data_IF_242969408839
#
_entry.id   IF_242969408839
#
_cell.length_a   1.000
_cell.length_b   1.000
_cell.length_c   1.000
_cell.angle_alpha   90.00
_cell.angle_beta   90.00
_cell.angle_gamma   90.00
#
_symmetry.space_group_name_H-M   'P 1'
#
loop_
_entity.id
_entity.type
_entity.pdbx_description
1 polymer ?
#
# COMPACT_ATOMS: atom_id res chain seq x y z
N UNK A 1 -60.67 20.46 21.38
CA UNK A 1 -61.83 20.08 20.21
C UNK A 1 -61.15 19.81 18.74
N UNK A 2 -60.91 18.52 18.09
CA UNK A 2 -62.24 18.20 17.59
C UNK A 2 -62.36 16.48 17.54
N UNK A 3 -63.22 15.82 17.63
CA UNK A 3 -63.83 14.31 18.04
C UNK A 3 -63.67 13.48 16.59
N UNK A 4 -62.59 13.62 16.11
CA UNK A 4 -63.00 12.69 14.67
C UNK A 4 -61.53 11.78 14.01
N UNK A 5 -60.72 11.50 14.93
CA UNK A 5 -59.43 10.98 14.35
C UNK A 5 -59.44 9.34 14.84
N UNK A 6 -60.73 8.68 15.21
CA UNK A 6 -60.69 7.32 16.37
C UNK A 6 -60.95 6.71 15.28
N UNK A 7 -61.24 6.51 14.22
CA UNK A 7 -61.66 5.49 13.32
C UNK A 7 -61.18 4.21 12.31
N UNK A 8 -60.11 4.42 11.98
CA UNK A 8 -59.34 3.57 11.26
C UNK A 8 -58.06 3.20 12.05
N UNK A 9 -58.06 1.76 13.12
CA UNK A 9 -57.00 1.55 13.84
C UNK A 9 -57.61 -0.37 13.66
N UNK A 10 -56.43 -0.87 12.86
CA UNK A 10 -56.78 -2.07 12.47
C UNK A 10 -55.59 -3.04 13.49
N UNK A 11 -56.38 -4.22 14.03
CA UNK A 11 -55.82 -4.74 14.44
C UNK A 11 -54.13 -5.22 14.34
N UNK A 12 -52.78 -5.26 13.88
CA UNK A 12 -51.56 -6.17 13.76
C UNK A 12 -51.91 -7.28 13.24
N UNK A 13 -52.65 -8.31 13.80
CA UNK A 13 -52.95 -9.59 13.52
C UNK A 13 -53.50 -9.43 11.81
N UNK A 14 -54.67 -8.56 11.90
CA UNK A 14 -55.62 -8.26 10.56
C UNK A 14 -54.79 -7.94 9.48
N UNK A 15 -53.01 -7.43 9.42
CA UNK A 15 -52.88 -6.89 8.69
C UNK A 15 -52.24 -7.35 7.74
N UNK A 16 -52.71 -7.08 5.97
CA UNK A 16 -52.56 -7.81 4.95
C UNK A 16 -51.94 -6.69 3.96
N UNK A 17 -50.90 -7.71 3.16
CA UNK A 17 -50.37 -7.27 1.48
C UNK A 17 -51.23 -6.64 1.20
N UNK A 18 -50.83 -4.47 0.52
CA UNK A 18 -51.92 -4.16 0.15
C UNK A 18 -52.47 -3.36 0.74
N UNK A 19 -52.32 -3.16 2.48
CA UNK A 19 -53.25 -1.99 3.48
C UNK A 19 -51.81 -0.96 3.47
N UNK A 20 -52.22 0.20 3.86
CA UNK A 20 -51.47 1.13 4.09
C UNK A 20 -51.28 1.91 5.37
N UNK A 21 -50.21 1.56 6.38
CA UNK A 21 -50.07 1.67 7.68
C UNK A 21 -49.35 2.90 7.98
N UNK A 22 -49.97 3.49 9.12
CA UNK A 22 -49.15 4.82 9.72
C UNK A 22 -48.61 3.95 10.54
N UNK A 23 -47.18 3.92 11.10
CA UNK A 23 -46.27 3.75 12.55
C UNK A 23 -46.55 4.91 13.35
N UNK A 24 -46.85 4.91 14.57
CA UNK A 24 -46.81 6.13 15.35
C UNK A 24 -45.77 6.11 16.41
N UNK A 25 -44.60 5.40 15.69
CA UNK A 25 -43.29 5.24 16.47
C UNK A 25 -42.00 6.24 15.86
N UNK A 26 -40.83 6.30 16.23
CA UNK A 26 -40.17 7.26 16.56
C UNK A 26 -39.71 7.01 15.09
N UNK A 27 -38.63 7.29 14.39
CA UNK A 27 -38.00 6.67 13.04
C UNK A 27 -37.04 5.82 13.81
N UNK A 28 -36.17 5.51 14.41
CA UNK A 28 -35.39 5.37 14.99
C UNK A 28 -36.12 3.53 15.52
N UNK A 29 -37.46 3.86 15.90
CA UNK A 29 -37.61 2.48 16.34
C UNK A 29 -38.97 1.11 15.45
N UNK A 30 -38.29 1.56 14.02
CA UNK A 30 -38.81 0.30 13.18
C UNK A 30 -37.47 0.75 11.65
N UNK A 31 -37.56 -0.61 11.27
CA UNK A 31 -36.47 -0.77 10.54
C UNK A 31 -37.06 -0.44 9.00
N UNK A 32 -38.31 0.20 8.93
CA UNK A 32 -38.55 0.63 7.71
C UNK A 32 -38.26 2.31 7.28
N UNK A 33 -37.91 2.58 6.16
CA UNK A 33 -37.41 3.82 5.74
C UNK A 33 -38.20 5.65 5.90
N UNK A 34 -39.70 4.85 6.03
CA UNK A 34 -40.55 5.79 6.12
C UNK A 34 -41.62 4.87 7.81
N UNK A 35 -42.37 6.40 8.23
CA UNK A 35 -43.35 5.88 9.21
C UNK A 35 -44.73 5.78 8.48
N UNK A 36 -44.95 5.96 7.34
CA UNK A 36 -45.98 5.60 6.90
C UNK A 36 -46.14 4.71 5.18
N UNK A 37 -46.35 3.48 4.62
CA UNK A 37 -46.33 3.03 3.64
C UNK A 37 -47.13 1.79 3.30
N UNK A 38 -47.18 1.24 2.28
CA UNK A 38 -48.29 0.45 1.98
C UNK A 38 -47.36 -1.11 1.86
N UNK A 39 -47.88 -2.16 2.57
CA UNK A 39 -47.75 -3.28 2.85
C UNK A 39 -47.67 -3.96 1.27
N UNK A 40 -45.91 -4.15 1.61
CA UNK A 40 -45.73 -4.76 0.04
C UNK A 40 -45.63 -6.36 -0.20
N UNK A 41 -45.43 -6.92 1.11
CA UNK A 41 -44.70 -8.40 0.95
C UNK A 41 -45.14 -8.60 2.72
N UNK A 42 -45.37 -9.90 2.45
CA UNK A 42 -45.38 -10.84 4.50
C UNK A 42 -44.15 -10.16 5.07
N UNK A 43 -43.05 -10.42 4.57
CA UNK A 43 -41.79 -9.89 5.77
C UNK A 43 -42.30 -7.95 6.39
N UNK A 44 -42.90 -7.75 5.84
CA UNK A 44 -42.82 -6.79 6.07
C UNK A 44 -44.13 -6.71 7.22
N UNK A 45 -44.56 -7.15 7.10
CA UNK A 45 -46.23 -7.86 8.17
C UNK A 45 -45.29 -8.53 9.20
N UNK A 46 -44.36 -9.66 9.05
CA UNK A 46 -43.59 -10.04 10.28
C UNK A 46 -42.92 -9.41 11.47
N UNK A 47 -41.85 -8.33 10.29
CA UNK A 47 -41.61 -6.79 11.08
C UNK A 47 -42.19 -5.97 11.73
N UNK A 48 -43.51 -5.35 10.97
CA UNK A 48 -44.46 -5.21 11.80
C UNK A 48 -44.85 -5.63 13.50
N UNK A 49 -45.11 -7.14 13.03
CA UNK A 49 -45.78 -7.75 14.12
C UNK A 49 -44.42 -7.60 15.84
N UNK A 50 -43.08 -7.53 14.68
CA UNK A 50 -42.26 -7.88 15.95
C UNK A 50 -41.95 -6.67 16.49
N UNK A 51 -42.65 -5.79 16.25
CA UNK A 51 -42.56 -4.05 17.10
C UNK A 51 -43.60 -3.78 18.00
N UNK A 52 -43.96 -5.13 18.71
CA UNK A 52 -44.44 -5.90 19.68
C UNK A 52 -46.22 -4.24 20.13
N UNK A 53 -46.48 -4.12 19.00
CA UNK A 53 -48.00 -3.15 18.75
C UNK A 53 -49.13 -4.31 18.53
N UNK A 54 -50.19 -3.91 19.29
CA UNK A 54 -51.48 -4.48 19.57
C UNK A 54 -52.37 -3.82 18.02
N UNK A 55 -51.95 -2.82 18.25
CA UNK A 55 -53.39 -1.92 16.86
C UNK A 55 -52.18 -0.99 16.22
N UNK A 56 -52.42 -0.42 15.29
CA UNK A 56 -51.55 0.47 14.24
C UNK A 56 -52.93 1.05 13.35
N UNK A 57 -52.40 2.41 12.95
CA UNK A 57 -53.35 3.53 12.04
C UNK A 57 -53.59 2.83 10.88
N UNK A 58 -54.53 2.57 10.23
CA UNK A 58 -54.65 2.31 8.94
C UNK A 58 -55.11 3.30 7.93
N UNK A 59 -55.05 3.40 6.43
CA UNK A 59 -55.84 4.34 5.66
C UNK A 59 -56.73 3.38 4.86
N UNK A 60 -57.64 2.88 4.90
CA UNK A 60 -58.80 2.43 3.58
C UNK A 60 -58.58 2.68 2.94
N UNK A 61 -58.74 4.18 2.34
CA UNK A 61 -58.55 5.45 1.11
C UNK A 61 -57.05 4.41 -0.02
N UNK A 62 -56.30 4.47 1.39
CA UNK A 62 -55.08 4.25 0.01
C UNK A 62 -54.48 2.45 -0.11
N UNK A 63 -55.30 1.86 0.59
CA UNK A 63 -55.17 0.36 0.51
C UNK A 63 -55.74 -0.42 -0.57
N UNK A 64 -55.21 -1.00 -0.87
CA UNK A 64 -55.60 -1.88 -2.16
C UNK A 64 -57.02 -3.10 -1.92
N UNK A 65 -57.09 -3.12 -0.77
CA UNK A 65 -57.77 -4.21 0.20
C UNK A 65 -59.14 -3.29 0.59
N UNK A 66 -60.11 -3.83 1.03
CA UNK A 66 -61.54 -3.34 1.60
C UNK A 66 -61.41 -4.32 2.58
N UNK A 67 -61.38 -3.81 3.69
CA UNK A 67 -61.86 -4.64 4.93
C UNK A 67 -62.03 -5.81 5.51
N UNK A 68 -61.14 -6.57 5.82
CA UNK A 68 -61.11 -8.13 6.06
C UNK A 68 -62.54 -8.25 6.57
N UNK A 69 -63.30 -8.46 6.13
CA UNK A 69 -64.67 -9.31 6.75
C UNK A 69 -64.06 -11.20 7.25
N UNK A 70 -64.03 -11.25 8.07
CA UNK A 70 -63.63 -12.72 9.05
C UNK A 70 -64.83 -13.49 8.36
N UNK A 71 -64.98 -14.06 7.19
CA UNK A 71 -65.49 -15.65 7.19
C UNK A 71 -65.30 -15.77 5.61
N UNK A 72 -64.73 -16.72 5.61
CA UNK A 72 -64.92 -18.13 4.87
C UNK A 72 -63.60 -18.65 4.22
N UNK A 73 -63.46 -19.58 4.33
CA UNK A 73 -62.16 -20.54 4.01
C UNK A 73 -62.52 -21.13 2.74
N UNK A 74 -62.07 -20.91 1.36
CA UNK A 74 -62.01 -21.87 0.38
C UNK A 74 -60.52 -21.84 -0.18
N UNK A 75 -60.50 -23.31 -0.70
CA UNK A 75 -59.32 -23.16 -1.32
C UNK A 75 -59.51 -23.36 -2.91
N UNK A 76 -58.27 -22.34 -3.35
CA UNK A 76 -57.93 -22.73 -4.78
C UNK A 76 -56.76 -22.65 -5.20
N UNK A 77 -56.58 -23.66 -6.06
CA UNK A 77 -55.43 -24.59 -6.58
C UNK A 77 -53.87 -23.54 -7.46
N UNK A 78 -52.98 -23.94 -7.53
CA UNK A 78 -51.60 -23.39 -7.82
C UNK A 78 -51.74 -22.61 -9.32
N UNK A 79 -51.99 -21.84 -9.76
CA UNK A 79 -51.78 -21.26 -10.98
C UNK A 79 -50.07 -20.39 -11.03
N UNK A 80 -49.13 -20.54 -12.35
CA UNK A 80 -47.94 -20.63 -12.52
C UNK A 80 -47.11 -20.03 -12.41
N UNK A 81 -45.76 -20.44 -11.85
CA UNK A 81 -44.37 -19.61 -11.19
C UNK A 81 -44.34 -18.30 -12.36
N UNK A 82 -44.91 -17.70 -11.81
CA UNK A 82 -44.21 -15.71 -12.77
C UNK A 82 -42.55 -15.76 -12.59
N UNK A 83 -41.93 -16.38 -13.48
CA UNK A 83 -40.43 -15.92 -13.67
C UNK A 83 -40.26 -14.46 -12.85
N UNK A 84 -39.66 -14.36 -11.28
CA UNK A 84 -39.20 -13.39 -11.00
C UNK A 84 -37.80 -12.84 -11.99
N UNK A 85 -37.96 -11.71 -13.08
CA UNK A 85 -36.68 -11.56 -13.22
C UNK A 85 -36.12 -11.13 -12.58
N UNK A 86 -34.32 -10.98 -12.89
CA UNK A 86 -33.45 -10.36 -11.90
C UNK A 86 -33.52 -8.85 -12.06
N UNK A 87 -34.04 -8.22 -10.13
CA UNK A 87 -33.55 -6.57 -10.03
C UNK A 87 -32.52 -6.63 -10.54
N UNK A 88 -32.77 -5.63 -11.45
CA UNK A 88 -31.28 -4.98 -12.61
C UNK A 88 -31.12 -3.64 -11.06
N UNK A 89 -29.35 -3.86 -10.78
CA UNK A 89 -28.94 -2.97 -10.12
C UNK A 89 -29.02 -1.31 -10.46
N UNK A 90 -29.11 -0.91 -9.52
CA UNK A 90 -28.94 0.88 -9.85
C UNK A 90 -27.86 1.17 -10.58
N UNK A 91 -27.32 1.98 -11.39
CA UNK A 91 -26.07 2.69 -11.69
C UNK A 91 -25.08 3.31 -10.69
N UNK A 92 -25.97 3.92 -9.62
CA UNK A 92 -25.53 4.76 -8.31
C UNK A 92 -25.09 3.68 -7.15
N UNK A 93 -26.01 2.33 -7.30
CA UNK A 93 -25.51 1.10 -6.36
C UNK A 93 -24.42 0.29 -6.41
N UNK A 94 -24.57 0.46 -7.98
CA UNK A 94 -23.31 -0.70 -8.54
C UNK A 94 -21.86 -0.06 -8.67
N UNK A 95 -22.06 1.54 -8.70
CA UNK A 95 -20.36 2.05 -8.46
C UNK A 95 -20.22 2.10 -6.82
N UNK A 96 -21.02 2.23 -5.90
CA UNK A 96 -20.86 2.17 -4.87
C UNK A 96 -20.40 0.97 -3.78
N UNK A 97 -21.01 -0.28 -4.97
CA UNK A 97 -20.48 -1.43 -4.71
C UNK A 97 -18.66 -1.83 -5.42
N UNK A 98 -18.36 -1.07 -5.94
CA UNK A 98 -17.37 -1.35 -6.90
C UNK A 98 -16.24 -0.47 -6.14
N UNK A 99 -16.49 0.47 -5.86
CA UNK A 99 -15.80 1.70 -5.41
C UNK A 99 -15.33 0.82 -3.70
N UNK A 100 -16.33 0.26 -2.79
CA UNK A 100 -16.69 -0.27 -1.60
C UNK A 100 -15.01 -2.04 -2.16
N UNK A 101 -15.20 -2.67 -3.09
CA UNK A 101 -14.22 -3.62 -3.39
C UNK A 101 -13.50 -3.40 -4.32
N UNK A 102 -13.06 -2.00 -3.97
CA UNK A 102 -12.01 -1.77 -5.01
C UNK A 102 -11.21 -1.23 -3.30
N UNK A 103 -11.63 -0.07 -2.57
CA UNK A 103 -11.26 -0.08 -1.03
C UNK A 103 -10.75 -1.02 -0.91
N UNK A 104 -11.28 -2.00 -0.64
CA UNK A 104 -11.39 -3.16 0.17
C UNK A 104 -9.61 -3.73 -0.64
N UNK A 105 -9.51 -4.20 -2.14
CA UNK A 105 -8.73 -4.72 -1.78
C UNK A 105 -7.58 -4.03 -2.62
N UNK A 106 -7.47 -3.19 -2.06
CA UNK A 106 -6.49 -1.32 -1.95
C UNK A 106 -5.83 -1.95 -0.60
N UNK A 107 -6.51 -1.82 0.35
CA UNK A 107 -6.39 -2.23 1.68
C UNK A 107 -5.68 -3.62 1.53
N UNK A 108 -6.25 -4.63 1.56
CA UNK A 108 -5.89 -5.80 1.59
C UNK A 108 -4.61 -6.24 0.75
N UNK A 109 -4.16 -5.51 0.06
CA UNK A 109 -3.05 -5.18 -0.76
C UNK A 109 -2.09 -4.65 0.30
N UNK A 110 -2.22 -3.70 0.92
CA UNK A 110 -1.15 -2.99 1.63
C UNK A 110 -0.95 -3.59 3.01
N UNK A 111 -1.98 -4.32 3.66
CA UNK A 111 -2.12 -5.36 4.69
C UNK A 111 -1.03 -6.30 4.46
N UNK A 112 -1.16 -6.70 3.34
CA UNK A 112 -0.05 -8.30 2.68
C UNK A 112 0.92 -7.40 2.72
N UNK A 113 1.89 -6.59 1.81
CA UNK A 113 2.88 -5.76 1.55
C UNK A 113 3.60 -5.63 3.30
N UNK A 114 2.96 -4.91 3.78
CA UNK A 114 3.04 -4.57 5.41
C UNK A 114 3.84 -5.67 6.20
N UNK A 115 2.58 -6.59 6.52
CA UNK A 115 2.90 -7.70 7.19
C UNK A 115 3.83 -8.55 6.05
N UNK A 116 4.31 -8.68 5.17
CA UNK A 116 5.60 -9.23 4.79
C UNK A 116 6.73 -8.85 4.96
N UNK A 117 6.52 -7.09 4.57
CA UNK A 117 7.68 -6.51 5.04
C UNK A 117 8.12 -6.62 6.81
N UNK A 118 7.31 -6.60 7.78
CA UNK A 118 7.38 -6.96 8.80
C UNK A 118 8.15 -8.23 9.15
N UNK A 119 7.30 -9.20 8.81
CA UNK A 119 7.90 -10.38 9.13
C UNK A 119 9.33 -10.32 8.58
N UNK A 120 9.81 -9.54 7.05
CA UNK A 120 11.19 -9.70 7.08
C UNK A 120 12.25 -8.75 7.47
N UNK A 121 11.11 -7.85 8.34
CA UNK A 121 12.39 -7.00 9.02
C UNK A 121 12.62 -7.73 10.44
N UNK A 122 11.56 -8.71 11.40
CA UNK A 122 11.97 -8.90 12.35
C UNK A 122 13.22 -10.45 11.84
N UNK A 123 12.74 -11.12 10.96
CA UNK A 123 13.73 -12.55 10.50
C UNK A 123 15.31 -11.20 10.74
N UNK A 124 15.55 -10.01 9.52
CA UNK A 124 16.63 -9.57 9.73
C UNK A 124 17.40 -9.11 10.84
N UNK A 125 16.04 -8.33 11.74
CA UNK A 125 16.75 -8.34 13.27
C UNK A 125 17.43 -9.38 13.81
N UNK A 126 16.67 -10.96 14.18
CA UNK A 126 16.99 -11.67 14.52
C UNK A 126 18.35 -12.51 13.87
N UNK A 127 18.76 -12.59 12.74
CA UNK A 127 19.78 -12.82 11.89
C UNK A 127 20.66 -11.81 12.19
N UNK A 128 20.57 -10.87 12.37
CA UNK A 128 21.94 -9.77 12.66
C UNK A 128 22.29 -10.14 14.05
N UNK A 129 21.12 -9.94 15.01
CA UNK A 129 21.94 -9.67 16.35
C UNK A 129 22.76 -11.07 16.54
N UNK A 130 21.99 -12.23 16.05
CA UNK A 130 22.43 -13.86 16.68
C UNK A 130 24.17 -14.14 15.77
N UNK A 131 24.44 -13.12 14.53
CA UNK A 131 25.99 -13.14 13.72
C UNK A 131 26.62 -13.37 14.28
N UNK A 132 27.27 -12.56 15.54
CA UNK A 132 28.55 -12.51 16.16
C UNK A 132 28.58 -14.21 17.08
N UNK A 133 27.12 -14.53 17.31
CA UNK A 133 27.24 -15.83 18.39
C UNK A 133 27.34 -17.37 17.15
N UNK A 134 26.40 -17.35 16.56
CA UNK A 134 25.82 -17.94 15.04
C UNK A 134 25.71 -17.67 14.18
N UNK A 135 26.53 -17.57 13.49
CA UNK A 135 27.38 -17.00 12.50
C UNK A 135 26.79 -18.23 10.89
N UNK A 136 26.85 -19.21 11.05
CA UNK A 136 26.75 -20.15 10.08
C UNK A 136 24.77 -20.25 10.30
N UNK A 137 24.28 -20.11 11.21
CA UNK A 137 22.82 -20.38 10.99
C UNK A 137 22.27 -18.75 10.77
N UNK A 138 22.82 -18.09 11.29
CA UNK A 138 22.64 -16.32 10.18
C UNK A 138 22.79 -16.45 9.14
N UNK A 139 23.88 -17.27 8.68
CA UNK A 139 24.10 -17.23 6.91
C UNK A 139 22.85 -17.88 6.64
N UNK A 140 22.61 -18.96 6.72
CA UNK A 140 21.07 -20.20 6.63
C UNK A 140 20.46 -19.06 6.35
N UNK A 141 19.95 -18.09 6.96
CA UNK A 141 18.78 -17.67 7.58
C UNK A 141 18.92 -16.18 6.57
N UNK A 142 19.68 -15.73 6.39
CA UNK A 142 19.97 -14.64 5.38
C UNK A 142 20.16 -15.34 4.28
N UNK A 143 20.06 -16.34 3.65
CA UNK A 143 19.77 -17.12 2.43
C UNK A 143 18.67 -17.61 2.07
N UNK A 144 17.49 -17.84 2.83
CA UNK A 144 16.67 -17.99 2.34
C UNK A 144 15.35 -16.92 2.83
N UNK A 145 15.80 -15.74 3.44
CA UNK A 145 15.18 -14.86 3.55
C UNK A 145 15.25 -14.52 1.88
N UNK A 146 16.48 -14.12 1.41
CA UNK A 146 16.86 -13.70 0.24
C UNK A 146 16.30 -14.52 -1.20
N UNK A 147 16.27 -15.94 -0.79
CA UNK A 147 15.41 -16.90 -1.77
C UNK A 147 13.75 -16.04 -2.04
N UNK A 148 13.14 -16.24 -0.43
CA UNK A 148 11.67 -16.28 -0.69
C UNK A 148 11.63 -14.85 -0.98
N UNK A 149 12.15 -13.70 -1.00
CA UNK A 149 12.64 -12.47 -1.50
C UNK A 149 12.31 -12.79 -3.25
N UNK A 150 13.79 -14.00 -4.04
CA UNK A 150 13.90 -14.04 -5.11
C UNK A 150 12.69 -14.67 -5.88
N UNK A 151 12.11 -15.75 -4.95
CA UNK A 151 10.81 -16.45 -5.96
C UNK A 151 9.63 -15.22 -5.88
N UNK A 152 9.71 -14.66 -5.11
CA UNK A 152 8.37 -13.43 -5.28
C UNK A 152 8.92 -12.39 -6.15
N UNK A 153 9.82 -12.29 -6.67
CA UNK A 153 10.11 -11.72 -7.85
C UNK A 153 10.48 -11.95 -9.29
N UNK A 154 10.78 -13.21 -8.82
CA UNK A 154 10.89 -14.18 -10.36
C UNK A 154 9.50 -14.90 -10.84
N UNK A 155 8.23 -13.71 -10.53
CA UNK A 155 6.95 -14.16 -11.09
C UNK A 155 6.95 -13.10 -12.83
N UNK A 156 5.92 -14.00 -13.44
CA UNK A 156 5.68 -13.28 -14.91
C UNK A 156 4.96 -12.04 -14.32
N UNK A 157 5.60 -10.88 -15.19
CA UNK A 157 4.52 -9.54 -15.18
C UNK A 157 5.54 -8.55 -14.61
N UNK A 158 5.23 -7.48 -14.85
CA UNK A 158 5.51 -6.23 -14.02
C UNK A 158 5.89 -6.17 -12.40
N UNK A 159 6.42 -5.41 -11.99
CA UNK A 159 6.31 -5.13 -10.46
C UNK A 159 6.13 -3.97 -10.16
N UNK A 160 5.63 -3.33 -9.13
CA UNK A 160 5.03 -2.39 -9.14
C UNK A 160 6.15 -1.86 -7.42
N UNK A 161 6.64 -0.91 -7.44
CA UNK A 161 7.08 -0.57 -5.66
C UNK A 161 6.37 0.14 -5.31
N UNK A 162 5.81 -0.17 -4.08
CA UNK A 162 4.74 0.42 -3.00
C UNK A 162 5.26 1.00 -1.88
N UNK A 163 5.18 2.02 -1.62
CA UNK A 163 4.96 2.71 -0.03
C UNK A 163 4.38 2.23 1.09
N UNK A 164 5.14 1.56 2.39
CA UNK A 164 4.61 0.83 3.37
C UNK A 164 4.09 2.17 4.26
N UNK A 165 3.18 1.94 4.99
CA UNK A 165 2.68 3.04 5.56
C UNK A 165 2.81 2.92 7.12
N UNK A 166 2.90 2.06 7.57
CA UNK A 166 3.49 1.52 8.87
C UNK A 166 5.37 1.06 9.04
N UNK A 167 5.40 1.59 9.94
CA UNK A 167 6.95 1.30 10.14
C UNK A 167 7.09 -0.48 11.11
N UNK A 168 8.12 -0.94 10.69
CA UNK A 168 8.08 -2.74 11.22
C UNK A 168 9.77 -2.58 11.34
N UNK A 169 9.77 -3.11 12.25
CA UNK A 169 11.01 -3.51 12.78
C UNK A 169 12.11 -2.21 13.24
N UNK A 170 13.33 -2.18 13.32
CA UNK A 170 14.28 -1.38 13.75
C UNK A 170 14.53 -0.67 13.05
N UNK A 171 15.37 0.52 12.73
CA UNK A 171 16.00 0.70 12.15
C UNK A 171 17.00 0.45 11.01
N UNK A 172 17.77 -0.50 11.41
CA UNK A 172 18.81 -0.98 10.97
C UNK A 172 18.29 -2.16 10.14
N UNK A 173 17.01 -2.50 10.35
CA UNK A 173 16.50 -3.47 10.26
C UNK A 173 15.33 -3.51 8.60
N UNK A 174 15.05 -2.18 8.94
CA UNK A 174 14.60 -1.15 7.85
C UNK A 174 15.19 -0.75 6.78
N UNK A 175 16.49 -0.46 6.91
CA UNK A 175 17.21 -0.10 5.98
C UNK A 175 18.16 -1.03 5.17
N UNK A 176 18.61 -2.45 5.99
CA UNK A 176 18.86 -3.32 5.31
C UNK A 176 18.10 -3.89 4.45
N UNK A 177 16.61 -4.20 4.59
CA UNK A 177 15.43 -4.39 4.20
C UNK A 177 14.87 -3.32 2.97
N UNK A 178 15.10 -2.17 2.60
CA UNK A 178 14.86 -1.14 1.38
C UNK A 178 16.50 -1.17 0.63
N UNK A 179 17.39 -1.58 1.07
CA UNK A 179 18.47 -2.00 0.33
C UNK A 179 18.08 -2.73 -0.49
N UNK A 180 17.99 -4.10 0.45
CA UNK A 180 17.60 -5.52 -0.33
C UNK A 180 16.57 -5.19 -1.51
N UNK A 181 15.43 -5.02 -0.88
CA UNK A 181 14.36 -4.95 -2.04
C UNK A 181 14.67 -4.43 -2.98
N UNK A 182 15.10 -3.14 -2.99
CA UNK A 182 15.60 -2.21 -4.07
C UNK A 182 16.86 -2.81 -4.62
N UNK A 183 17.87 -3.06 -4.03
CA UNK A 183 18.85 -4.05 -5.22
C UNK A 183 17.96 -5.40 -5.81
N UNK A 184 17.62 -5.92 -5.41
CA UNK A 184 17.07 -6.79 -6.43
C UNK A 184 16.20 -6.83 -7.24
N UNK A 185 15.57 -5.76 -7.33
CA UNK A 185 14.95 -5.12 -8.00
C UNK A 185 15.53 -4.31 -9.41
N UNK A 186 16.76 -3.61 -9.03
CA UNK A 186 17.47 -3.39 -9.91
C UNK A 186 18.16 -4.59 -10.60
N UNK A 187 18.90 -5.68 -9.73
CA UNK A 187 19.19 -7.03 -9.72
C UNK A 187 18.07 -7.98 -11.54
N UNK A 188 17.01 -7.99 -11.05
CA UNK A 188 16.24 -8.15 -12.12
C UNK A 188 15.78 -7.72 -13.26
N UNK A 189 16.14 -5.90 -13.56
CA UNK A 189 16.21 -5.24 -14.36
C UNK A 189 17.44 -5.50 -15.21
N UNK A 190 18.42 -5.74 -14.60
CA UNK A 190 19.89 -5.85 -14.82
C UNK A 190 19.81 -7.41 -15.81
N UNK A 191 19.05 -8.04 -15.55
CA UNK A 191 18.91 -9.96 -15.78
C UNK A 191 19.76 -10.60 -15.19
N UNK A 192 20.29 -10.33 -13.98
CA UNK A 192 21.06 -11.01 -13.20
C UNK A 192 20.53 -12.37 -13.40
N UNK A 193 21.10 -13.77 -12.99
CA UNK A 193 20.71 -15.06 -12.99
C UNK A 193 20.23 -14.87 -11.66
N UNK A 194 19.99 -16.11 -11.08
CA UNK A 194 18.99 -16.80 -10.22
C UNK A 194 20.32 -16.45 -8.91
N UNK A 195 21.77 -17.63 -8.98
CA UNK A 195 22.99 -17.13 -8.10
C UNK A 195 23.69 -15.93 -7.67
N UNK A 196 23.34 -15.05 -9.02
CA UNK A 196 23.88 -13.79 -8.70
C UNK A 196 22.61 -12.96 -8.03
N UNK A 197 21.26 -13.03 -8.05
CA UNK A 197 20.36 -12.91 -7.58
C UNK A 197 20.16 -12.79 -6.06
N UNK A 198 20.90 -14.35 -5.99
CA UNK A 198 20.87 -14.59 -4.69
C UNK A 198 21.82 -14.02 -3.64
N UNK A 199 23.25 -14.00 -4.47
CA UNK A 199 24.15 -13.09 -3.48
C UNK A 199 24.15 -12.02 -3.65
N UNK A 200 23.22 -11.14 -4.20
CA UNK A 200 23.25 -9.61 -4.64
C UNK A 200 21.82 -9.24 -2.93
N UNK A 201 21.26 -10.09 -2.72
CA UNK A 201 20.27 -10.42 -1.67
C UNK A 201 20.61 -10.44 -0.51
N UNK A 202 22.08 -11.63 -0.40
CA UNK A 202 22.25 -12.14 1.10
C UNK A 202 23.62 -10.78 1.24
N UNK A 203 23.94 -10.08 0.29
CA UNK A 203 25.11 -9.68 0.34
C UNK A 203 24.25 -7.73 0.95
N UNK A 204 23.26 -7.26 0.09
CA UNK A 204 22.51 -6.43 0.47
C UNK A 204 22.14 -6.48 1.94
N UNK A 205 21.15 -7.72 2.39
CA UNK A 205 21.01 -7.60 4.07
C UNK A 205 22.31 -7.60 4.86
N UNK A 206 23.12 -8.08 4.79
CA UNK A 206 24.77 -8.31 5.62
C UNK A 206 25.64 -7.08 5.31
N UNK A 207 25.23 -6.04 4.15
CA UNK A 207 25.85 -5.02 3.67
C UNK A 207 27.05 -4.37 5.15
N UNK A 208 25.71 -3.98 6.05
CA UNK A 208 26.28 -3.19 7.14
C UNK A 208 26.57 -3.75 8.44
N UNK A 209 26.85 -5.17 8.71
CA UNK A 209 26.70 -5.84 9.84
C UNK A 209 28.07 -6.02 10.49
N UNK A 210 28.65 -5.24 9.51
CA UNK A 210 30.07 -4.77 10.29
C UNK A 210 29.75 -3.85 11.40
N UNK A 211 28.98 -2.92 11.55
CA UNK A 211 28.49 -2.01 12.29
C UNK A 211 28.17 -2.12 13.91
N UNK A 212 27.78 -3.41 14.09
CA UNK A 212 27.40 -4.21 15.24
C UNK A 212 28.95 -3.36 16.10
N UNK A 213 30.26 -4.04 15.18
CA UNK A 213 31.22 -3.89 16.08
C UNK A 213 31.89 -2.56 16.48
N UNK A 214 31.38 -1.70 16.06
CA UNK A 214 31.40 -0.65 16.15
C UNK A 214 31.11 0.26 17.85
N UNK A 215 31.50 1.03 18.04
CA UNK A 215 30.84 1.66 19.02
C UNK A 215 29.85 2.66 18.62
N UNK A 216 28.71 2.66 19.66
CA UNK A 216 27.59 3.45 19.47
C UNK A 216 28.10 5.12 18.49
N UNK A 217 28.75 5.83 19.53
CA UNK A 217 29.13 7.10 18.80
C UNK A 217 29.27 6.98 17.25
N UNK A 218 29.74 6.13 16.77
CA UNK A 218 30.49 5.89 15.33
C UNK A 218 29.77 5.17 14.46
N UNK A 219 28.37 4.67 15.07
CA UNK A 219 27.98 3.30 14.62
C UNK A 219 27.54 3.66 13.15
N UNK A 220 26.93 5.54 12.78
CA UNK A 220 26.40 6.22 11.84
C UNK A 220 27.11 7.09 11.25
N UNK A 221 27.65 7.42 10.49
CA UNK A 221 27.61 8.45 9.24
C UNK A 221 26.71 10.12 10.13
N UNK A 222 27.46 10.60 10.01
CA UNK A 222 26.96 11.83 10.22
C UNK A 222 27.93 13.09 10.10
N UNK A 223 27.26 14.25 9.94
CA UNK A 223 28.59 15.31 9.12
C UNK A 223 29.23 16.01 9.64
N UNK A 224 29.48 16.06 10.94
CA UNK A 224 30.09 16.13 12.43
C UNK A 224 31.07 15.27 12.79
N UNK A 225 31.46 13.88 12.25
CA UNK A 225 32.50 12.81 12.55
C UNK A 225 33.23 13.79 12.03
N UNK A 226 34.61 14.01 13.65
CA UNK A 226 36.00 14.13 12.84
C UNK A 226 36.89 12.96 12.11
N UNK A 227 38.27 13.53 11.88
CA UNK A 227 38.74 12.42 10.91
C UNK A 227 39.08 10.92 11.17
N UNK A 228 38.72 11.27 12.51
CA UNK A 228 39.23 9.75 13.28
C UNK A 228 38.48 9.31 13.16
N UNK A 229 37.33 9.48 13.70
CA UNK A 229 35.73 8.86 14.53
C UNK A 229 35.63 8.60 12.83
N UNK A 230 35.33 9.05 11.19
CA UNK A 230 35.32 8.93 10.17
C UNK A 230 35.67 7.70 10.00
N UNK A 231 37.26 7.35 10.21
CA UNK A 231 38.03 6.12 9.75
C UNK A 231 37.61 5.08 10.75
N UNK A 232 37.06 5.44 12.11
CA UNK A 232 36.40 4.30 12.62
C UNK A 232 35.23 3.79 11.79
N UNK A 233 34.28 5.08 11.60
CA UNK A 233 33.27 4.40 10.87
C UNK A 233 33.35 3.17 9.76
N UNK A 234 34.30 3.47 8.95
CA UNK A 234 35.01 2.80 7.94
C UNK A 234 35.45 1.57 8.07
N UNK A 235 35.77 1.10 9.06
CA UNK A 235 36.30 0.14 10.10
C UNK A 235 35.28 -0.85 10.15
N UNK A 236 34.10 -0.81 9.15
CA UNK A 236 32.60 -1.59 9.77
C UNK A 236 32.75 -2.38 8.34
N UNK A 237 33.17 -1.71 7.20
CA UNK A 237 33.54 -2.89 5.97
C UNK A 237 34.32 -3.93 6.43
N UNK A 238 35.83 -3.83 6.90
CA UNK A 238 36.50 -4.70 6.96
C UNK A 238 35.89 -5.60 7.67
N UNK A 239 35.71 -5.43 8.93
CA UNK A 239 35.09 -5.84 9.93
C UNK A 239 33.56 -7.22 9.93
N UNK A 240 32.74 -6.39 8.71
CA UNK A 240 31.86 -7.10 8.05
C UNK A 240 32.17 -8.07 7.20
N UNK A 241 33.55 -7.54 6.29
CA UNK A 241 33.97 -8.42 5.66
C UNK A 241 34.58 -10.17 6.71
N UNK A 242 35.23 -9.87 7.64
CA UNK A 242 35.60 -10.72 8.66
C UNK A 242 34.57 -11.83 9.24
N UNK A 243 33.56 -11.21 9.29
CA UNK A 243 32.49 -11.96 10.22
C UNK A 243 31.15 -12.52 9.01
N UNK A 244 31.67 -11.81 7.89
CA UNK A 244 30.90 -12.73 6.36
C UNK A 244 32.19 -14.04 5.92
N UNK A 245 33.59 -13.68 6.46
CA UNK A 245 34.38 -15.03 5.84
C UNK A 245 33.62 -16.26 7.43
N UNK A 246 33.44 -15.74 8.31
CA UNK A 246 33.02 -16.94 9.69
C UNK A 246 32.27 -17.38 9.30
N UNK A 247 31.10 -16.78 8.66
CA UNK A 247 29.73 -17.44 8.22
C UNK A 247 29.38 -17.88 7.04
N UNK A 248 30.42 -18.08 6.09
CA UNK A 248 30.57 -18.75 5.05
C UNK A 248 30.05 -18.65 4.11
N UNK A 249 29.25 -17.01 4.11
CA UNK A 249 29.18 -16.05 2.96
C UNK A 249 29.83 -16.71 1.58
N UNK A 250 29.18 -16.61 0.47
CA UNK A 250 29.74 -16.76 -0.73
C UNK A 250 30.64 -15.66 -1.57
N UNK A 251 31.44 -15.93 -2.75
CA UNK A 251 32.56 -14.71 -2.98
C UNK A 251 31.62 -13.48 -2.98
N UNK A 252 30.38 -13.79 -3.81
CA UNK A 252 29.78 -12.53 -4.58
C UNK A 252 28.95 -11.61 -3.20
N UNK A 253 28.28 -12.83 -2.70
CA UNK A 253 28.14 -11.92 -1.40
C UNK A 253 28.76 -11.03 -0.45
N UNK A 254 30.32 -12.06 -0.10
CA UNK A 254 31.28 -11.02 0.38
C UNK A 254 31.42 -9.82 -0.37
N UNK A 255 31.36 -10.02 -2.07
CA UNK A 255 32.07 -9.06 -2.69
C UNK A 255 31.35 -7.79 -2.36
N UNK A 256 29.76 -7.88 -2.12
CA UNK A 256 29.10 -7.21 -2.10
C UNK A 256 29.37 -6.17 -0.65
N UNK A 257 29.53 -6.65 0.71
CA UNK A 257 30.01 -6.38 1.44
C UNK A 257 31.72 -5.67 1.56
N UNK A 258 32.49 -5.80 0.81
CA UNK A 258 33.93 -5.74 0.99
C UNK A 258 33.28 -3.81 0.15
N UNK A 259 32.30 -3.62 -0.85
CA UNK A 259 32.48 -2.87 -1.83
C UNK A 259 31.03 -1.93 -1.74
N UNK A 260 30.46 -2.14 -1.27
CA UNK A 260 29.08 -1.32 -0.73
C UNK A 260 29.09 0.23 -0.93
N UNK A 261 30.50 0.61 -0.49
CA UNK A 261 30.79 1.96 0.04
C UNK A 261 31.94 2.20 -0.59
N UNK A 262 32.40 1.48 -2.24
CA UNK A 262 33.29 1.95 -3.67
C UNK A 262 32.29 2.50 -4.09
N UNK A 263 32.66 3.81 -4.81
CA UNK A 263 32.09 4.62 -6.07
C UNK A 263 32.75 4.68 -7.39
N UNK A 264 31.82 4.58 -8.25
CA UNK A 264 32.77 4.65 -10.09
C UNK A 264 33.68 5.05 -10.45
N UNK A 265 34.08 6.59 -9.37
CA UNK A 265 34.88 7.59 -9.59
C UNK A 265 36.16 6.95 -8.62
N UNK A 266 36.52 6.10 -8.27
CA UNK A 266 37.22 5.75 -6.81
C UNK A 266 37.43 6.60 -5.37
N UNK A 267 36.61 7.34 -5.88
CA UNK A 267 36.53 8.12 -4.50
C UNK A 267 36.06 7.63 -3.09
N UNK A 268 35.57 6.26 -3.12
CA UNK A 268 34.98 5.61 -2.15
C UNK A 268 36.22 4.82 -1.14
N UNK A 269 35.63 3.83 -0.49
CA UNK A 269 35.93 3.55 0.50
C UNK A 269 35.67 2.02 0.58
N UNK A 270 36.75 1.16 1.03
CA UNK A 270 37.50 1.16 1.73
C UNK A 270 39.23 1.20 0.50
N UNK A 271 38.72 0.52 -0.46
CA UNK A 271 39.94 0.00 -1.09
C UNK A 271 39.75 1.00 -2.65
N UNK A 272 39.02 1.83 -2.46
CA UNK A 272 38.69 2.92 -3.58
C UNK A 272 38.78 2.57 -5.22
N UNK A 273 37.81 1.23 -5.15
CA UNK A 273 37.68 0.94 -6.17
C UNK A 273 37.00 1.73 -7.51
N UNK A 274 37.46 1.45 -8.80
CA UNK A 274 36.62 2.02 -9.83
C UNK A 274 35.72 0.84 -10.53
N UNK A 275 34.83 1.37 -11.36
CA UNK A 275 33.87 0.74 -12.16
C UNK A 275 34.08 -0.17 -12.69
N UNK A 276 35.63 -0.28 -12.86
CA UNK A 276 35.83 -1.72 -14.15
C UNK A 276 36.44 -3.42 -12.79
N UNK A 277 36.31 -2.26 -11.70
CA UNK A 277 37.00 -3.43 -10.12
C UNK A 277 35.72 -3.46 -8.97
N UNK A 278 34.30 -2.95 -9.53
CA UNK A 278 33.25 -3.13 -8.77
C UNK A 278 32.48 -4.39 -9.18
N UNK A 279 31.66 -5.18 -8.65
CA UNK A 279 31.14 -6.06 -8.92
C UNK A 279 29.67 -5.14 -9.35
N UNK A 280 28.84 -5.75 -10.38
CA UNK A 280 27.53 -5.51 -10.72
C UNK A 280 26.77 -4.98 -9.31
N UNK A 281 26.60 -6.30 -8.56
CA UNK A 281 26.15 -6.41 -7.33
C UNK A 281 26.53 -5.00 -6.15
N UNK A 282 27.76 -5.07 -6.20
CA UNK A 282 28.49 -3.37 -5.78
C UNK A 282 27.96 -2.49 -6.02
N UNK A 283 28.24 -2.25 -7.21
CA UNK A 283 27.49 -0.90 -8.04
C UNK A 283 26.11 -0.46 -7.63
N UNK A 284 25.39 -1.68 -7.46
CA UNK A 284 23.93 -1.15 -7.44
C UNK A 284 23.59 -1.50 -5.86
N UNK A 285 24.34 -2.02 -5.11
CA UNK A 285 24.21 -1.73 -3.34
C UNK A 285 24.70 -0.47 -2.75
N UNK A 286 25.76 0.08 -3.80
CA UNK A 286 26.60 1.39 -2.86
C UNK A 286 25.78 2.53 -3.44
N UNK A 287 24.61 2.73 -4.82
CA UNK A 287 23.70 3.41 -5.05
C UNK A 287 22.51 3.55 -4.58
N UNK A 288 21.88 2.20 -4.44
CA UNK A 288 20.71 2.42 -3.40
C UNK A 288 21.03 2.61 -2.29
N UNK A 289 22.14 1.97 -1.60
CA UNK A 289 22.50 2.65 0.11
C UNK A 289 22.85 3.91 0.15
N UNK A 290 23.05 4.40 -0.70
CA UNK A 290 23.10 6.09 -0.69
C UNK A 290 21.36 6.39 -0.65
N UNK A 291 20.65 6.34 -1.69
CA UNK A 291 19.69 6.33 -1.73
C UNK A 291 18.92 6.81 -0.56
N UNK A 292 18.65 5.55 0.34
CA UNK A 292 17.71 4.91 1.10
C UNK A 292 18.23 5.76 2.80
N UNK A 293 20.13 6.05 2.84
CA UNK A 293 20.51 6.70 3.73
C UNK A 293 20.00 8.75 3.58
N UNK A 294 19.92 8.92 2.11
CA UNK A 294 19.20 10.15 2.01
C UNK A 294 18.35 10.34 2.44
N UNK A 295 17.20 9.25 2.06
CA UNK A 295 15.61 9.48 2.73
C UNK A 295 15.18 9.00 3.90
N UNK A 296 16.19 8.09 4.29
CA UNK A 296 16.28 7.48 6.26
C UNK A 296 17.29 7.57 6.76
N UNK A 297 17.63 8.69 6.61
CA UNK A 297 19.00 9.32 7.78
C UNK A 297 18.72 9.16 9.24
N UNK A 298 20.73 8.96 10.01
CA UNK A 298 19.76 8.54 11.48
C UNK A 298 19.41 9.66 11.77
N UNK A 299 19.39 11.13 11.82
CA UNK A 299 18.36 12.07 12.15
C UNK A 299 17.69 12.40 11.24
N UNK A 300 15.85 12.14 12.04
CA UNK A 300 14.78 12.53 10.76
C UNK A 300 14.96 13.76 10.15
N UNK A 301 15.78 14.93 10.95
CA UNK A 301 15.29 16.21 10.65
C UNK A 301 16.15 16.44 9.20
N UNK A 302 17.54 15.55 8.62
CA UNK A 302 18.21 15.78 7.35
C UNK A 302 17.20 15.05 6.57
N UNK A 303 15.91 14.65 6.58
CA UNK A 303 15.40 13.59 5.83
C UNK A 303 15.12 14.05 4.23
N UNK A 304 15.43 13.58 3.32
CA UNK A 304 14.91 13.96 2.30
C UNK A 304 13.86 12.98 1.84
N UNK A 305 13.13 13.72 0.53
CA UNK A 305 11.69 12.98 -0.14
C UNK A 305 12.53 12.62 -1.41
N UNK A 306 11.81 10.96 -1.02
CA UNK A 306 12.24 10.11 -2.54
C UNK A 306 12.55 11.24 -3.62
N UNK A 307 11.57 12.38 -3.53
CA UNK A 307 12.01 13.20 -5.27
C UNK A 307 13.30 13.71 -5.20
N UNK A 308 13.61 14.59 -3.75
CA UNK A 308 14.51 15.35 -3.70
C UNK A 308 16.19 14.59 -3.55
N UNK A 309 16.37 13.20 -3.18
CA UNK A 309 16.89 11.74 -3.07
C UNK A 309 17.00 12.05 -4.37
N UNK A 310 16.57 11.66 -5.34
CA UNK A 310 16.61 10.96 -6.64
C UNK A 310 17.18 12.39 -7.68
N UNK A 311 16.30 13.25 -7.41
CA UNK A 311 17.36 14.66 -8.15
C UNK A 311 18.59 15.26 -7.59
N UNK A 312 19.09 14.85 -6.30
CA UNK A 312 20.91 14.82 -5.82
C UNK A 312 21.66 13.84 -6.44
N UNK A 313 20.82 12.56 -6.51
CA UNK A 313 21.84 11.58 -7.26
C UNK A 313 22.12 11.70 -8.70
N UNK A 314 20.67 12.12 -9.58
CA UNK A 314 20.80 12.52 -10.42
C UNK A 314 22.02 13.90 -11.37
N UNK A 315 21.74 14.77 -9.82
CA UNK A 315 22.20 16.60 -10.31
C UNK A 315 24.16 16.15 -9.95
N UNK A 316 24.60 15.10 -8.70
CA UNK A 316 25.64 15.46 -7.97
C UNK A 316 26.51 13.62 -8.07
N UNK A 317 25.80 12.82 -8.28
CA UNK A 317 25.72 11.44 -8.23
C UNK A 317 26.41 10.76 -9.58
N UNK A 318 26.40 11.58 -10.80
CA UNK A 318 27.11 10.77 -12.41
C UNK A 318 28.16 10.03 -12.06
N UNK A 319 29.35 11.28 -11.23
CA UNK A 319 31.10 10.33 -10.60
C UNK A 319 30.86 9.49 -10.33
N UNK A 320 29.98 9.46 -9.30
CA UNK A 320 30.12 8.51 -7.76
C UNK A 320 29.70 7.05 -8.29
N UNK A 321 28.37 6.80 -9.40
CA UNK A 321 28.09 5.98 -9.56
C UNK A 321 28.02 5.55 -11.06
N UNK A 322 28.13 4.15 -11.44
CA UNK A 322 27.60 3.52 -12.90
C UNK A 322 26.82 4.39 -13.67
N UNK A 323 26.98 4.95 -14.84
CA UNK A 323 26.06 5.66 -15.39
C UNK A 323 24.82 4.83 -15.83
N UNK A 324 25.21 3.42 -16.02
CA UNK A 324 23.95 2.65 -16.78
C UNK A 324 22.93 2.37 -15.48
N UNK A 325 23.51 1.91 -14.64
CA UNK A 325 22.92 1.52 -13.15
C UNK A 325 22.38 3.22 -12.56
N UNK A 326 22.92 3.89 -12.28
CA UNK A 326 22.31 5.37 -11.94
C UNK A 326 20.56 5.61 -13.14
N UNK A 327 20.92 4.94 -14.50
CA UNK A 327 19.78 5.54 -15.38
C UNK A 327 18.70 4.50 -14.87
N UNK A 328 19.11 3.21 -15.20
CA UNK A 328 18.40 2.25 -15.06
C UNK A 328 17.11 2.51 -13.61
N UNK A 329 18.26 2.94 -11.95
CA UNK A 329 17.41 3.24 -11.07
C UNK A 329 16.07 4.35 -10.94
N UNK A 330 16.82 5.55 -12.04
CA UNK A 330 15.74 6.50 -12.46
C UNK A 330 15.00 6.46 -12.64
N UNK A 331 14.72 5.62 -13.71
CA UNK A 331 13.91 5.06 -14.69
C UNK A 331 13.07 3.64 -13.83
N UNK A 332 13.26 3.10 -12.77
CA UNK A 332 12.68 2.23 -11.78
C UNK A 332 11.84 3.25 -10.88
N UNK A 333 12.63 3.99 -10.28
CA UNK A 333 12.08 4.63 -9.57
C UNK A 333 10.94 5.92 -9.66
N UNK A 334 10.80 5.90 -11.11
CA UNK A 334 10.21 6.82 -12.00
C UNK A 334 10.72 8.38 -11.35
N UNK A 335 10.36 9.45 -12.16
CA UNK A 335 10.38 11.03 -11.32
C UNK A 335 10.28 11.20 -10.71
N UNK A 336 8.62 10.72 -9.99
CA UNK A 336 8.21 11.14 -8.82
C UNK A 336 8.23 9.90 -7.90
N UNK A 337 9.07 9.37 -6.96
CA UNK A 337 9.17 7.89 -6.35
C UNK A 337 8.54 7.83 -5.48
N UNK A 338 7.62 6.72 -4.64
CA UNK A 338 6.74 6.90 -4.02
C UNK A 338 7.08 7.14 -3.09
N UNK A 339 6.24 7.90 -2.33
CA UNK A 339 6.72 8.90 -0.83
C UNK A 339 6.60 10.08 -1.52
N UNK A 340 6.83 10.74 -2.53
CA UNK A 340 7.15 12.23 -3.18
C UNK A 340 5.53 12.38 -2.94
N UNK A 341 5.53 14.16 -2.17
CA UNK A 341 4.23 14.58 -2.15
C UNK A 341 4.62 15.50 -3.17
N UNK A 342 3.20 16.18 -4.09
CA UNK A 342 2.83 16.25 -5.45
C UNK A 342 1.72 17.14 -4.99
N UNK A 343 2.31 18.38 -5.44
CA UNK A 343 1.03 19.45 -6.78
C UNK A 343 0.62 18.94 -8.21
N UNK A 344 -1.21 18.56 -8.17
CA UNK A 344 -1.43 17.92 -9.72
C UNK A 344 -1.69 19.00 -10.75
N UNK A 345 -2.07 19.01 -11.92
CA UNK A 345 -1.97 20.05 -12.65
C UNK A 345 -3.65 20.67 -12.70
N UNK A 346 -4.38 20.03 -11.64
CA UNK A 346 -6.22 20.52 -11.51
C UNK A 346 -5.79 20.99 -9.88
N UNK A 347 -4.61 21.45 -9.44
CA UNK A 347 -4.19 22.08 -7.83
C UNK A 347 -4.54 21.15 -6.67
N UNK A 348 -5.23 20.03 -7.01
CA UNK A 348 -4.81 19.11 -5.81
C UNK A 348 -3.93 18.44 -5.43
N UNK A 349 -3.32 18.55 -4.10
CA UNK A 349 -2.21 18.06 -3.48
C UNK A 349 -2.65 16.40 -3.27
N UNK A 350 -1.37 15.45 -3.48
CA UNK A 350 -1.20 14.43 -3.18
C UNK A 350 0.35 13.88 -3.14
N UNK A 351 0.04 12.42 -1.91
CA UNK A 351 1.16 12.00 -1.86
C UNK A 351 1.24 10.52 -3.04
N UNK A 352 2.26 10.11 -3.64
CA UNK A 352 2.96 8.88 -4.41
C UNK A 352 2.92 7.76 -3.60
N UNK A 353 1.66 6.58 -3.85
CA UNK A 353 2.02 5.79 -3.29
C UNK A 353 2.66 4.03 -3.88
N UNK A 354 2.95 4.53 -5.20
CA UNK A 354 3.35 3.36 -5.80
C UNK A 354 3.71 4.21 -7.29
N UNK A 355 4.84 3.36 -7.64
CA UNK A 355 5.75 3.99 -8.84
C UNK A 355 5.05 2.00 -10.05
N UNK A 356 4.97 2.06 -11.60
CA UNK A 356 5.05 1.51 -12.13
C UNK A 356 6.37 1.42 -13.19
N UNK A 357 7.11 0.61 -13.16
CA UNK A 357 9.04 0.77 -13.63
C UNK A 357 8.05 0.65 -15.29
N UNK A 358 7.59 0.53 -15.95
CA UNK A 358 7.20 0.24 -17.17
C UNK A 358 6.63 1.59 -17.45
N UNK A 359 5.95 2.48 -17.03
CA UNK A 359 5.20 3.89 -17.04
C UNK A 359 5.51 5.21 -15.87
N UNK A 360 6.74 5.02 -15.75
CA UNK A 360 7.72 6.66 -14.67
C UNK A 360 6.84 7.72 -14.52
N UNK A 361 5.78 8.04 -15.61
CA UNK A 361 5.51 9.53 -14.82
C UNK A 361 4.01 9.39 -14.89
N UNK A 362 3.68 7.79 -14.59
CA UNK A 362 2.09 7.94 -14.30
C UNK A 362 2.15 6.92 -13.15
N UNK A 363 2.05 7.72 -11.87
CA UNK A 363 2.29 6.98 -10.75
C UNK A 363 0.90 6.92 -10.23
N UNK A 364 0.74 6.03 -9.25
CA UNK A 364 -0.61 5.82 -8.29
C UNK A 364 -0.26 6.45 -7.19
N UNK A 365 -1.29 7.32 -6.97
CA UNK A 365 -1.45 8.48 -5.96
C UNK A 365 -2.58 8.53 -5.28
N UNK A 366 -2.28 9.03 -3.62
CA UNK A 366 -3.57 9.30 -2.56
C UNK A 366 -3.52 10.62 -2.58
N UNK A 367 -4.91 11.35 -3.12
CA UNK A 367 -5.17 12.50 -3.61
C UNK A 367 -5.64 13.04 -2.24
N UNK A 368 -5.42 14.65 -1.82
CA UNK A 368 -5.94 14.55 -0.68
C UNK A 368 -7.72 15.72 -1.21
N UNK A 369 -8.87 14.28 -0.83
CA UNK A 369 -9.86 14.91 -1.04
C UNK A 369 -10.74 15.11 0.26
N UNK A 370 -11.48 16.49 0.61
CA UNK A 370 -11.60 17.43 1.71
C UNK A 370 -12.77 16.83 2.33
N UNK A 371 -13.51 15.81 1.75
CA UNK A 371 -15.00 15.82 1.81
C UNK A 371 -14.99 13.93 2.56
N UNK A 372 -13.47 13.30 1.72
CA UNK A 372 -13.73 11.93 1.92
C UNK A 372 -12.60 11.77 3.02
N UNK A 373 -13.07 10.75 3.96
CA UNK A 373 -12.45 10.16 4.84
C UNK A 373 -10.60 9.65 4.34
N UNK A 374 -9.32 9.88 4.48
CA UNK A 374 -7.89 9.20 4.50
C UNK A 374 -7.91 7.76 4.12
N UNK A 375 -8.99 7.24 5.17
CA UNK A 375 -9.14 5.56 4.70
C UNK A 375 -10.06 5.16 4.07
N UNK A 376 -10.86 6.08 3.67
CA UNK A 376 -11.94 5.61 2.52
C UNK A 376 -11.40 6.24 1.08
N UNK A 377 -10.35 7.05 1.25
CA UNK A 377 -9.81 7.45 0.15
C UNK A 377 -9.10 6.42 -1.02
N UNK A 378 -9.99 6.52 -2.78
CA UNK A 378 -9.17 5.20 -3.16
C UNK A 378 -8.22 5.84 -3.70
N UNK A 379 -6.65 5.25 -4.14
CA UNK A 379 -5.71 5.17 -4.85
C UNK A 379 -5.92 5.55 -6.03
N UNK A 380 -5.47 6.86 -6.33
CA UNK A 380 -5.70 7.40 -7.92
C UNK A 380 -4.63 6.93 -8.89
N UNK A 381 -5.12 6.14 -10.02
CA UNK A 381 -3.88 5.94 -11.37
C UNK A 381 -3.61 6.84 -11.83
N UNK A 382 -2.88 7.83 -12.53
CA UNK A 382 -2.81 8.60 -13.04
C UNK A 382 -2.76 8.29 -14.95
N UNK A 383 -2.49 7.17 -14.94
CA UNK A 383 -2.83 6.49 -16.28
C UNK A 383 -3.94 6.31 -16.46
N UNK A 384 -4.98 6.52 -15.69
CA UNK A 384 -6.04 6.13 -16.07
C UNK A 384 -7.04 7.32 -16.12
N UNK A 385 -6.68 8.32 -15.71
CA UNK A 385 -6.86 9.77 -15.52
C UNK A 385 -6.58 10.78 -17.14
N UNK A 386 -7.52 10.75 -17.58
CA UNK A 386 -7.30 12.17 -18.80
C UNK A 386 -6.74 13.24 -18.17
N UNK A 387 -6.00 14.02 -18.97
CA UNK A 387 -5.81 15.56 -18.66
C UNK A 387 -5.47 15.74 -17.20
N UNK A 388 -5.17 14.90 -16.20
CA UNK A 388 -4.52 15.01 -14.81
C UNK A 388 -2.69 14.27 -14.90
N UNK A 389 -1.94 15.42 -14.51
CA UNK A 389 -0.90 15.08 -13.87
C UNK A 389 -0.32 15.51 -13.06
N UNK A 390 1.20 15.00 -12.70
CA UNK A 390 1.95 16.20 -11.67
C UNK A 390 2.48 17.52 -12.62
N UNK A 391 2.07 18.50 -11.57
CA UNK A 391 2.59 19.82 -11.93
C UNK A 391 4.11 19.92 -11.59
N UNK A 392 4.20 19.27 -10.34
CA UNK A 392 5.52 19.61 -9.46
C UNK A 392 5.84 18.78 -7.82
N UNK A 393 6.75 18.62 -7.80
CA UNK A 393 6.70 18.08 -6.66
C UNK A 393 7.04 19.40 -5.37
N UNK A 394 6.57 18.71 -3.97
CA UNK A 394 6.61 20.00 -3.16
C UNK A 394 7.01 19.44 -1.78
N UNK A 395 8.07 20.33 -1.06
CA UNK A 395 8.19 19.22 0.30
C UNK A 395 7.15 19.18 1.10
N UNK A 396 7.23 19.04 2.33
CA UNK A 396 5.89 18.41 3.14
C UNK A 396 5.19 19.83 3.76
N UNK A 397 6.55 20.36 4.25
CA UNK A 397 6.45 21.43 4.84
C UNK A 397 5.71 22.55 4.40
N UNK A 398 5.75 22.26 2.77
CA UNK A 398 4.99 23.85 1.71
C UNK A 398 3.60 23.15 1.23
N UNK A 399 3.07 21.99 2.00
CA UNK A 399 1.96 21.78 2.05
C UNK A 399 0.55 22.23 2.88
N UNK A 400 -0.58 23.10 2.23
CA UNK A 400 -0.93 23.23 3.16
C UNK A 400 -1.59 22.39 4.48
N UNK A 401 -1.67 22.82 5.74
CA UNK A 401 -2.48 22.18 6.88
C UNK A 401 -2.73 20.99 6.68
N UNK A 402 -4.20 21.45 6.18
CA UNK A 402 -5.37 20.65 5.52
C UNK A 402 -4.84 19.22 5.15
N UNK A 403 -3.69 19.73 4.00
CA UNK A 403 -3.56 18.18 3.20
C UNK A 403 -1.73 18.00 3.34
N UNK A 404 -1.71 18.21 4.50
CA UNK A 404 -0.31 17.87 5.20
C UNK A 404 -1.07 17.05 6.50
N UNK A 405 -1.89 17.34 7.49
CA UNK A 405 -2.51 15.92 8.05
C UNK A 405 -3.04 14.84 7.26
N UNK A 406 -3.69 15.11 6.35
CA UNK A 406 -4.75 14.12 5.31
C UNK A 406 -3.74 13.76 5.31
N UNK A 407 -2.57 13.79 4.06
CA UNK A 407 -1.43 13.12 3.36
C UNK A 407 -0.45 12.58 4.26
N UNK A 408 -0.41 12.66 5.86
CA UNK A 408 0.62 12.53 6.51
C UNK A 408 2.02 11.87 6.01
N UNK A 409 2.60 12.47 5.32
CA UNK A 409 3.88 12.31 4.60
C UNK A 409 4.98 11.89 5.58
N UNK A 410 5.42 10.37 6.17
CA UNK A 410 6.28 9.95 6.94
C UNK A 410 7.82 10.43 6.86
N UNK A 411 7.90 10.78 8.14
CA UNK A 411 9.71 11.21 8.23
C UNK A 411 10.73 10.13 7.59
N UNK A 412 10.34 8.97 7.46
CA UNK A 412 10.73 7.83 7.14
C UNK A 412 10.10 6.95 5.78
N UNK A 413 10.48 6.41 4.82
CA UNK A 413 9.70 5.62 3.55
C UNK A 413 10.90 4.30 3.93
N UNK A 414 9.58 3.40 3.79
CA UNK A 414 9.67 1.52 3.48
C UNK A 414 9.05 1.57 2.06
N UNK A 415 9.85 0.55 1.15
CA UNK A 415 9.15 0.53 0.37
C UNK A 415 9.48 -1.35 0.30
N UNK A 416 8.13 -2.09 -0.27
CA UNK A 416 8.19 -2.79 -0.77
C UNK A 416 7.48 -3.37 -2.22
N UNK A 417 7.41 -4.40 -3.02
CA UNK A 417 7.29 -4.69 -3.94
C UNK A 417 5.45 -5.81 -4.04
N UNK A 418 4.69 -5.55 -5.24
CA UNK A 418 3.64 -6.41 -5.44
C UNK A 418 4.13 -6.54 -6.82
N UNK A 419 3.24 -7.68 -7.49
CA UNK A 419 2.69 -7.78 -8.83
C UNK A 419 2.03 -6.74 -9.16
N UNK A 420 2.50 -6.13 -10.55
CA UNK A 420 1.42 -5.64 -11.11
C UNK A 420 -0.23 -6.01 -11.42
N UNK A 421 -1.15 -5.91 -10.92
CA UNK A 421 -2.52 -6.82 -11.29
C UNK A 421 -2.96 -5.99 -12.85
N UNK A 422 -2.65 -6.69 -13.84
CA UNK A 422 -3.01 -6.67 -15.15
C UNK A 422 -4.33 -5.75 -14.96
N UNK A 423 -4.72 -4.64 -15.73
CA UNK A 423 -5.70 -3.94 -16.27
C UNK A 423 -6.31 -4.33 -16.86
N UNK A 424 -6.18 -5.38 -17.76
CA UNK A 424 -7.34 -6.32 -18.37
C UNK A 424 -8.59 -6.73 -17.39
N UNK A 425 -8.08 -6.41 -16.17
CA UNK A 425 -9.97 -7.01 -15.34
C UNK A 425 -10.87 -5.53 -14.86
N UNK A 426 -9.93 -4.85 -15.31
CA UNK A 426 -10.61 -3.36 -15.30
C UNK A 426 -11.06 -2.96 -16.42
N UNK A 427 -10.80 -3.11 -17.52
CA UNK A 427 -10.70 -2.56 -19.04
C UNK A 427 -11.74 -3.71 -19.54
N UNK A 428 -11.71 -5.01 -19.59
CA UNK A 428 -13.02 -5.60 -19.54
C UNK A 428 -14.58 -5.15 -18.55
N UNK A 429 -14.30 -4.57 -17.78
CA UNK A 429 -15.69 -3.99 -17.18
C UNK A 429 -16.05 -2.58 -18.09
N UNK A 430 -15.16 -1.96 -18.80
CA UNK A 430 -15.16 -0.34 -18.99
C UNK A 430 -15.92 -1.07 -20.81
N UNK A 431 -15.33 -2.08 -21.50
CA UNK A 431 -15.79 -1.90 -22.61
C UNK A 431 -17.42 -2.84 -22.62
N UNK A 432 -17.51 -3.29 -21.21
CA UNK A 432 -19.15 -3.44 -21.35
C UNK A 432 -20.09 -2.41 -21.09
N UNK A 433 -19.29 -1.54 -20.93
CA UNK A 433 -19.94 -0.05 -20.71
C UNK A 433 -20.03 0.73 -22.10
N UNK A 434 -19.12 0.02 -23.21
CA UNK A 434 -19.54 0.99 -24.46
C UNK A 434 -20.48 0.32 -25.23
N UNK A 435 -20.74 -0.41 -25.28
CA UNK A 435 -21.34 -1.57 -26.17
C UNK A 435 -23.01 -1.77 -25.52
N UNK A 436 -23.72 -1.16 -24.66
CA UNK A 436 -25.42 -1.02 -24.62
C UNK A 436 -25.78 0.66 -24.43
#
# INVERSE_FOLDING_TARGET
MTAAARKDMIDVDALCVGMFVHLDLGWMSHPFPLGNFKIADATQIATIRSLGLRQIRWSPTQSDVAAPNVNEVEAVEPAPTATIAPLTETPEALARRQNREHLKRQREGLALCERQFAEAAQACKLLTERAPEHPQDSRAQAEALARALVDKMLVEGDLCIRLLSEAAGDKASMHALNVTVISMLMGRTFGLDEADMLDLGVGSLLHDIGKLELPDRVRHREEHLSSAELRLYEEHVARGVVLGRKMGLSSGASLVLAQHHEHADGSGFPLRLNTDRMTAAARIVSLVNRYDNLCNPNLPAYAMTPHESLSLLFAQGKTKFDTAILGAFIKMMGVYPAGSTVQLTDDRFAIVVGVNTSRPLKPRVLVHEPRVPRDEALIVDLDSLRGVGIRRSIKPQLLPIASLEYLAPRPRVSYFFEPLQSTESAAALHEAEAVH
#
